data_IF_411529196025
#
_entry.id   IF_411529196025
#
_cell.length_a   1.000
_cell.length_b   1.000
_cell.length_c   1.000
_cell.angle_alpha   90.00
_cell.angle_beta   90.00
_cell.angle_gamma   90.00
#
_symmetry.space_group_name_H-M   'P 1'
#
loop_
_entity.id
_entity.type
_entity.pdbx_description
1 polymer ?
#
# COMPACT_ATOMS: atom_id res chain seq x y z
N UNK A 1 30.36 -6.22 4.79
CA UNK A 1 30.22 -7.54 5.76
C UNK A 1 29.07 -7.79 6.40
N UNK A 2 27.99 -8.31 5.82
CA UNK A 2 26.57 -8.71 5.86
C UNK A 2 26.81 -10.34 5.87
N UNK A 3 27.68 -11.02 5.82
CA UNK A 3 28.13 -12.48 5.63
C UNK A 3 27.80 -13.46 6.79
N UNK A 4 27.46 -13.01 7.60
CA UNK A 4 27.41 -13.68 9.36
C UNK A 4 25.63 -13.74 9.47
N UNK A 5 24.94 -12.92 8.38
CA UNK A 5 23.68 -13.13 8.55
C UNK A 5 22.72 -14.06 8.25
N UNK A 6 23.81 -14.84 7.19
CA UNK A 6 23.08 -15.61 6.08
C UNK A 6 23.87 -16.84 6.00
N UNK A 7 23.38 -18.32 6.26
CA UNK A 7 23.48 -19.17 6.02
C UNK A 7 24.59 -19.73 4.89
N UNK A 8 25.12 -20.45 5.02
CA UNK A 8 26.31 -21.43 3.25
C UNK A 8 25.01 -21.54 2.40
N UNK A 9 23.58 -21.55 2.92
CA UNK A 9 22.72 -21.97 1.76
C UNK A 9 21.98 -20.37 1.55
N UNK A 10 22.38 -19.06 1.71
CA UNK A 10 21.86 -18.21 1.79
C UNK A 10 20.95 -17.30 2.29
N UNK A 11 20.02 -18.33 3.15
CA UNK A 11 19.74 -17.84 4.30
C UNK A 11 19.67 -17.66 5.34
N UNK A 12 19.08 -16.72 6.25
CA UNK A 12 19.21 -16.08 7.45
C UNK A 12 18.78 -16.90 8.39
N UNK A 13 20.38 -16.85 9.47
CA UNK A 13 20.82 -17.94 10.62
C UNK A 13 19.93 -17.24 11.46
N UNK A 14 19.09 -16.18 11.68
CA UNK A 14 17.50 -15.79 12.44
C UNK A 14 16.88 -15.47 11.63
N UNK A 15 16.02 -16.14 11.17
CA UNK A 15 14.80 -16.07 10.84
C UNK A 15 13.87 -15.15 11.57
N UNK A 16 13.33 -13.51 10.81
CA UNK A 16 12.47 -13.03 11.22
C UNK A 16 11.08 -13.69 12.00
N UNK A 17 10.45 -13.57 13.04
CA UNK A 17 9.16 -14.24 13.19
C UNK A 17 8.28 -13.55 12.18
N UNK A 18 7.59 -14.60 12.08
CA UNK A 18 6.64 -14.68 10.64
C UNK A 18 7.08 -15.10 9.29
N UNK A 19 8.30 -15.16 9.20
CA UNK A 19 8.67 -15.64 7.79
C UNK A 19 8.48 -17.18 7.19
N UNK A 20 8.97 -17.88 8.75
CA UNK A 20 9.63 -19.69 8.48
C UNK A 20 8.30 -20.20 9.22
N UNK A 21 7.77 -21.15 8.65
CA UNK A 21 6.63 -21.92 9.12
C UNK A 21 7.35 -22.72 10.68
N UNK A 22 6.68 -22.64 11.63
CA UNK A 22 7.04 -22.99 13.07
C UNK A 22 7.43 -24.54 13.34
N UNK A 23 6.38 -24.88 12.67
CA UNK A 23 6.48 -26.64 12.22
C UNK A 23 7.41 -27.19 11.34
N UNK A 24 7.31 -26.58 10.19
CA UNK A 24 7.86 -27.44 9.21
C UNK A 24 9.91 -26.40 8.94
N UNK A 25 9.99 -25.53 9.52
CA UNK A 25 11.10 -24.65 9.42
C UNK A 25 11.10 -24.26 7.61
N UNK A 26 10.19 -24.13 6.77
CA UNK A 26 10.04 -23.62 5.65
C UNK A 26 9.79 -22.64 5.73
N UNK A 27 10.06 -21.59 4.63
CA UNK A 27 9.88 -20.44 4.77
C UNK A 27 8.87 -20.00 4.00
N UNK A 28 7.73 -19.20 4.47
CA UNK A 28 6.23 -18.72 4.78
C UNK A 28 6.59 -18.23 3.29
N UNK A 29 5.37 -18.19 2.08
CA UNK A 29 5.82 -17.51 1.10
C UNK A 29 5.28 -15.63 1.35
N UNK A 30 6.54 -15.08 1.50
CA UNK A 30 6.03 -13.54 1.69
C UNK A 30 5.41 -13.43 0.73
N UNK A 31 4.16 -13.07 0.88
CA UNK A 31 3.37 -12.01 0.18
C UNK A 31 4.10 -10.83 0.29
N UNK A 32 5.03 -10.47 -0.46
CA UNK A 32 4.85 -9.25 -0.58
C UNK A 32 4.23 -8.77 -1.70
N UNK A 33 2.63 -8.30 -1.27
CA UNK A 33 2.06 -7.92 -1.32
C UNK A 33 2.12 -6.29 -1.32
N UNK A 34 2.75 -6.05 -2.88
CA UNK A 34 2.99 -4.68 -3.28
C UNK A 34 1.56 -4.01 -2.98
N UNK A 35 1.42 -3.87 -1.77
CA UNK A 35 0.21 -2.32 -1.64
C UNK A 35 0.22 -1.68 -2.36
N UNK A 36 -0.78 -1.65 -4.22
CA UNK A 36 -0.67 -1.24 -4.79
C UNK A 36 -0.75 -0.03 -4.33
N UNK A 37 -0.34 0.71 -3.72
CA UNK A 37 -0.30 2.16 -3.25
C UNK A 37 -1.67 2.95 -3.98
N UNK A 38 -2.34 3.02 -3.31
CA UNK A 38 -3.62 3.71 -4.13
C UNK A 38 -3.13 5.04 -4.67
N UNK A 39 -2.64 5.21 -5.42
CA UNK A 39 -1.91 6.34 -6.20
C UNK A 39 -2.82 8.05 -5.66
N UNK A 40 -2.14 8.75 -5.55
CA UNK A 40 -3.19 10.06 -5.70
C UNK A 40 -4.01 10.20 -6.05
N UNK A 41 -4.13 9.48 -7.67
CA UNK A 41 -4.82 9.89 -8.73
C UNK A 41 -6.66 9.61 -7.75
N UNK A 42 -7.05 9.00 -7.31
CA UNK A 42 -8.63 8.82 -6.78
C UNK A 42 -8.85 10.09 -5.55
N UNK A 43 -8.00 10.30 -5.49
CA UNK A 43 -7.61 11.38 -4.44
C UNK A 43 -7.85 13.14 -4.99
N UNK A 44 -7.22 12.94 -6.63
CA UNK A 44 -7.28 14.26 -7.35
C UNK A 44 -8.75 14.21 -7.68
N UNK A 45 -9.41 13.34 -8.45
CA UNK A 45 -10.17 12.91 -9.35
C UNK A 45 -11.43 13.37 -8.01
N UNK A 46 -11.55 12.69 -6.70
CA UNK A 46 -12.34 13.27 -6.09
C UNK A 46 -12.98 14.45 -5.44
N UNK A 47 -11.42 15.97 -5.49
CA UNK A 47 -11.26 16.82 -5.33
C UNK A 47 -11.76 17.65 -6.50
N UNK A 48 -11.89 17.24 -7.70
CA UNK A 48 -12.05 18.00 -8.86
C UNK A 48 -13.56 18.00 -9.14
N UNK A 49 -14.07 16.63 -8.59
CA UNK A 49 -15.35 16.39 -9.03
C UNK A 49 -16.38 17.38 -8.17
N UNK A 50 -15.66 17.55 -6.15
CA UNK A 50 -16.45 18.33 -5.28
C UNK A 50 -16.17 19.94 -5.77
N UNK A 51 -15.20 20.30 -6.46
CA UNK A 51 -14.72 21.57 -6.53
C UNK A 51 -16.20 21.81 -8.22
N UNK A 52 -15.94 21.19 -8.86
CA UNK A 52 -17.36 21.10 -10.50
C UNK A 52 -18.77 21.49 -9.96
N UNK A 53 -18.51 20.62 -8.80
CA UNK A 53 -20.26 20.13 -7.73
C UNK A 53 -20.35 21.79 -7.49
N UNK A 54 -19.53 21.68 -6.41
CA UNK A 54 -19.39 23.05 -5.75
C UNK A 54 -19.93 24.74 -6.67
N UNK A 55 -19.23 24.59 -7.51
CA UNK A 55 -19.20 25.57 -9.28
C UNK A 55 -21.08 25.59 -9.42
N UNK A 56 -21.43 24.65 -9.62
CA UNK A 56 -22.49 24.28 -10.30
C UNK A 56 -23.69 24.62 -9.16
N UNK A 57 -23.28 24.07 -8.00
CA UNK A 57 -24.56 24.66 -6.52
C UNK A 57 -24.88 26.18 -6.66
N UNK A 58 -23.50 26.59 -6.59
CA UNK A 58 -23.80 28.39 -6.24
C UNK A 58 -24.04 28.83 -7.12
N UNK A 59 -23.65 28.85 -8.70
CA UNK A 59 -24.28 28.87 -9.88
C UNK A 59 -26.10 28.77 -10.07
N UNK A 60 -26.11 27.70 -9.42
CA UNK A 60 -27.95 27.38 -10.02
C UNK A 60 -28.86 28.26 -8.59
N UNK A 61 -27.67 28.35 -7.35
CA UNK A 61 -28.63 29.04 -6.12
C UNK A 61 -28.81 30.79 -6.43
N UNK A 62 -27.19 31.24 -7.73
CA UNK A 62 -27.65 32.42 -7.91
C UNK A 62 -28.51 32.75 -9.06
N UNK A 63 -28.72 31.45 -9.93
CA UNK A 63 -30.14 31.67 -11.18
C UNK A 63 -31.41 31.52 -10.29
N UNK A 64 -31.59 31.05 -9.02
CA UNK A 64 -32.80 30.70 -8.57
C UNK A 64 -33.21 31.49 -6.88
N UNK A 65 -32.17 32.83 -6.99
CA UNK A 65 -32.17 33.10 -5.36
C UNK A 65 -32.86 34.85 -5.97
#
# INVERSE_FOLDING_TARGET
>A
MDHDRYGLDGMPIYPRPGHFDHVTGVRLPTFRGKSKTMGRWPAIVLVALMVIVGIALASASHLFG
#
